data_IF_278557232677
#
_entry.id   IF_278557232677
#
_cell.length_a   1.000
_cell.length_b   1.000
_cell.length_c   1.000
_cell.angle_alpha   90.00
_cell.angle_beta   90.00
_cell.angle_gamma   90.00
#
_symmetry.space_group_name_H-M   'P 1'
#
loop_
_entity.id
_entity.type
_entity.pdbx_description
1 polymer ?
#
# COMPACT_ATOMS: atom_id res chain seq x y z
N UNK A 1 14.85 -0.72 20.41
CA UNK A 1 13.53 -1.28 21.64
C UNK A 1 12.67 -0.16 21.28
N UNK A 2 13.06 1.15 21.57
CA UNK A 2 12.01 2.25 21.88
C UNK A 2 11.66 2.42 19.91
N UNK A 3 12.42 2.69 19.01
CA UNK A 3 12.21 3.19 18.00
C UNK A 3 11.72 2.16 17.13
N UNK A 4 12.13 0.51 17.52
CA UNK A 4 10.94 -0.28 16.83
C UNK A 4 9.60 -0.51 17.33
N UNK A 5 9.21 -0.07 18.39
CA UNK A 5 7.91 0.00 19.26
C UNK A 5 6.99 1.24 18.80
N UNK A 6 7.46 2.30 18.20
CA UNK A 6 7.09 3.59 17.42
C UNK A 6 6.37 3.55 16.54
N UNK A 7 7.97 2.86 15.40
CA UNK A 7 7.73 2.29 14.06
C UNK A 7 6.15 1.53 13.71
N UNK A 8 6.20 0.83 15.00
CA UNK A 8 5.32 -0.40 14.42
C UNK A 8 4.00 -0.34 15.69
N UNK A 9 3.88 0.94 16.55
CA UNK A 9 2.56 0.74 17.62
C UNK A 9 1.47 0.55 16.43
N UNK A 10 0.99 1.15 15.48
CA UNK A 10 -0.02 1.41 14.97
C UNK A 10 -0.61 -0.21 14.32
N UNK A 11 0.38 -1.26 14.10
CA UNK A 11 -0.18 -2.64 13.87
C UNK A 11 -0.86 -2.72 14.93
N UNK A 12 -0.64 -3.05 16.27
CA UNK A 12 -1.13 -3.43 17.41
C UNK A 12 -2.87 -2.70 17.48
N UNK A 13 -2.70 -1.40 16.57
CA UNK A 13 -4.03 -0.62 16.80
C UNK A 13 -3.98 0.10 15.38
N UNK A 14 -4.30 -1.04 14.37
CA UNK A 14 -4.77 -0.75 13.16
C UNK A 14 -5.94 0.03 12.71
N UNK A 15 -6.14 1.65 12.84
CA UNK A 15 -6.73 2.31 12.82
C UNK A 15 -6.17 3.46 12.60
N UNK A 16 -7.26 4.28 11.20
CA UNK A 16 -6.78 5.61 10.69
C UNK A 16 -6.47 6.72 11.71
N UNK A 17 -6.72 7.12 12.82
CA UNK A 17 -6.26 7.73 13.95
C UNK A 17 -4.93 7.33 14.85
N UNK A 18 -4.87 6.56 14.81
CA UNK A 18 -3.22 5.39 15.86
C UNK A 18 -2.59 5.33 14.26
N UNK A 19 -2.80 5.30 13.27
CA UNK A 19 -1.84 5.88 11.48
C UNK A 19 -1.54 7.03 11.48
N UNK A 20 -2.40 8.13 11.59
CA UNK A 20 -2.20 9.87 11.49
C UNK A 20 -1.37 10.07 12.71
N UNK A 21 -1.48 9.64 13.82
CA UNK A 21 -0.61 9.80 15.21
C UNK A 21 0.41 9.20 14.79
N UNK A 22 1.15 7.70 14.45
CA UNK A 22 2.02 7.74 14.09
C UNK A 22 3.02 8.23 13.27
N UNK A 23 2.40 8.44 11.80
CA UNK A 23 3.17 9.52 10.90
C UNK A 23 3.73 11.06 11.23
N UNK A 24 2.52 11.65 12.54
CA UNK A 24 3.44 12.34 12.80
C UNK A 24 4.40 12.57 13.88
N UNK A 25 4.07 11.88 14.46
CA UNK A 25 5.17 10.86 15.50
C UNK A 25 6.66 10.73 14.44
N UNK A 26 6.40 10.11 13.61
CA UNK A 26 7.67 9.09 12.96
C UNK A 26 8.22 10.71 11.87
N UNK A 27 7.23 12.00 11.49
CA UNK A 27 7.82 12.88 10.90
C UNK A 27 9.02 13.84 11.56
N UNK A 28 7.98 14.12 13.56
CA UNK A 28 8.46 14.74 14.13
C UNK A 28 10.29 13.71 14.78
N UNK A 29 10.50 12.89 14.46
CA UNK A 29 11.78 11.43 15.06
C UNK A 29 12.43 12.14 13.64
N UNK A 30 12.16 12.02 12.70
CA UNK A 30 12.71 11.79 11.24
C UNK A 30 13.50 13.40 11.14
N UNK A 31 12.70 14.50 11.65
CA UNK A 31 12.96 15.75 11.85
C UNK A 31 14.12 16.26 12.72
N UNK A 32 13.30 16.05 13.83
CA UNK A 32 14.32 15.86 15.49
C UNK A 32 15.71 15.26 15.40
N UNK A 33 15.65 13.79 14.91
CA UNK A 33 16.97 13.53 14.92
C UNK A 33 17.35 12.79 13.25
N UNK A 34 17.73 13.60 12.66
CA UNK A 34 18.71 13.15 11.45
C UNK A 34 19.81 11.78 11.35
N UNK A 35 20.15 11.46 12.36
CA UNK A 35 21.40 10.39 12.66
C UNK A 35 20.43 9.53 12.60
N UNK A 36 19.33 9.46 13.20
CA UNK A 36 18.57 7.69 12.92
C UNK A 36 17.55 7.74 11.89
N UNK A 37 17.27 8.14 11.01
CA UNK A 37 16.47 7.94 9.73
C UNK A 37 16.48 6.99 9.21
N UNK A 38 17.62 6.35 9.10
CA UNK A 38 18.10 5.14 8.40
C UNK A 38 17.55 4.09 9.09
N UNK A 39 17.98 3.57 10.26
CA UNK A 39 17.64 2.62 11.54
C UNK A 39 16.15 3.07 11.41
N UNK A 40 15.37 3.97 11.57
CA UNK A 40 13.72 3.92 11.53
C UNK A 40 13.05 3.66 11.10
N UNK A 41 13.55 3.77 9.82
CA UNK A 41 13.12 3.38 8.18
C UNK A 41 13.49 2.32 8.31
N UNK A 42 14.42 1.84 8.38
CA UNK A 42 14.14 0.01 8.51
C UNK A 42 13.64 -1.10 9.43
N UNK A 43 13.12 -0.33 10.34
CA UNK A 43 12.54 -0.71 11.44
C UNK A 43 10.70 -0.68 10.90
N UNK A 44 10.41 0.77 10.52
CA UNK A 44 9.11 1.25 9.97
C UNK A 44 9.02 0.14 8.79
N UNK A 45 9.43 0.20 7.74
CA UNK A 45 9.45 -0.98 6.50
C UNK A 45 9.23 -2.46 7.25
N UNK A 46 9.89 -2.78 8.28
CA UNK A 46 9.40 -4.10 8.86
C UNK A 46 8.36 -4.29 9.50
N UNK A 47 8.15 -2.91 9.64
CA UNK A 47 6.01 -2.79 10.91
C UNK A 47 5.73 -2.81 9.08
N UNK A 48 5.61 -2.48 7.97
CA UNK A 48 5.21 -2.31 6.77
C UNK A 48 5.19 -4.06 6.26
N UNK A 49 6.37 -4.68 6.49
CA UNK A 49 6.22 -5.85 5.92
C UNK A 49 5.85 -7.04 6.86
N UNK A 50 5.39 -6.69 7.84
CA UNK A 50 4.73 -7.62 8.91
C UNK A 50 3.19 -7.73 8.71
N UNK A 51 2.60 -6.31 8.04
CA UNK A 51 1.32 -5.74 7.66
C UNK A 51 1.16 -6.99 5.90
N UNK A 52 2.10 -7.58 5.37
CA UNK A 52 1.70 -7.86 4.39
C UNK A 52 1.68 -9.67 4.59
N UNK A 53 2.50 -9.79 5.38
CA UNK A 53 3.15 -11.43 5.92
C UNK A 53 0.96 -11.50 6.43
N UNK A 54 1.18 -10.73 7.77
CA UNK A 54 -0.32 -10.87 8.67
C UNK A 54 -1.68 -10.94 7.16
N UNK A 55 -1.47 -10.18 5.83
CA UNK A 55 -2.34 -10.62 5.46
C UNK A 55 -3.60 -9.27 5.78
N UNK A 56 -2.82 -8.10 6.29
CA UNK A 56 -3.68 -6.95 6.92
C UNK A 56 -4.48 -5.97 5.69
N UNK A 57 -5.29 -5.12 6.07
CA UNK A 57 -5.72 -4.29 5.02
C UNK A 57 -5.44 -4.08 3.79
N UNK A 58 -4.90 -3.68 2.98
CA UNK A 58 -4.60 -3.59 1.57
C UNK A 58 -4.38 -4.92 1.22
N UNK A 59 -3.52 -6.30 1.88
CA UNK A 59 -3.26 -7.29 1.72
C UNK A 59 -4.47 -8.28 2.18
N UNK A 60 -4.98 -7.78 2.43
CA UNK A 60 -6.13 -8.86 2.95
C UNK A 60 -6.98 -10.13 1.99
N UNK A 61 -6.79 -10.89 2.19
CA UNK A 61 -8.09 -11.66 1.55
C UNK A 61 -9.20 -10.89 1.25
N UNK A 62 -9.34 -11.26 -0.51
CA UNK A 62 -11.45 -10.45 -0.22
C UNK A 62 -12.12 -11.92 -0.02
N UNK A 63 -12.91 -11.43 0.61
CA UNK A 63 -14.11 -12.24 1.45
C UNK A 63 -15.05 -12.71 0.05
N UNK A 64 -15.55 -13.97 -0.12
CA UNK A 64 -17.01 -14.71 -0.99
C UNK A 64 -17.90 -13.37 -1.14
N UNK A 65 -17.97 -12.78 -2.16
CA UNK A 65 -19.40 -12.08 -2.27
C UNK A 65 -20.58 -12.95 -2.96
N UNK A 66 -21.86 -13.09 -1.84
CA UNK A 66 -22.71 -13.81 -1.84
C UNK A 66 -23.51 -13.11 -3.24
N UNK A 67 -24.11 -13.90 -4.14
CA UNK A 67 -24.82 -13.45 -5.02
C UNK A 67 -26.18 -13.38 -4.38
N UNK A 68 -26.35 -12.07 -5.01
CA UNK A 68 -28.11 -11.54 -4.47
C UNK A 68 -28.80 -12.57 -5.55
N UNK A 69 -28.44 -13.16 -6.47
CA UNK A 69 -29.50 -14.03 -7.24
C UNK A 69 -29.46 -15.23 -6.56
N UNK A 70 -28.15 -15.65 -5.73
CA UNK A 70 -28.49 -17.16 -4.83
C UNK A 70 -28.35 -16.74 -3.44
N UNK A 71 -29.41 -16.10 -2.91
CA UNK A 71 -29.78 -15.76 -1.33
C UNK A 71 -29.77 -17.10 -0.94
N UNK A 72 -29.18 -17.03 0.42
CA UNK A 72 -29.89 -18.16 1.50
C UNK A 72 -30.23 -17.40 2.75
N UNK A 73 -31.22 -18.30 3.48
CA UNK A 73 -31.92 -17.67 4.87
C UNK A 73 -30.53 -17.34 5.89
N UNK A 74 -30.42 -16.29 6.28
CA UNK A 74 -29.13 -15.81 6.72
C UNK A 74 -28.26 -15.23 6.03
N UNK A 75 -28.27 -14.98 4.30
CA UNK A 75 -26.89 -14.10 4.36
C UNK A 75 -27.40 -12.72 3.99
N UNK A 76 -26.50 -12.19 4.57
CA UNK A 76 -26.45 -10.36 4.64
C UNK A 76 -26.35 -10.07 3.13
N UNK A 77 -26.60 -9.41 2.57
CA UNK A 77 -26.00 -8.71 1.40
C UNK A 77 -25.55 -7.32 1.09
N UNK A 78 -24.87 -7.40 2.27
CA UNK A 78 -24.29 -5.64 2.67
C UNK A 78 -23.00 -5.70 2.02
N UNK A 79 -22.40 -4.79 1.62
CA UNK A 79 -20.87 -4.66 0.91
C UNK A 79 -20.14 -5.22 2.17
N UNK A 80 -18.80 -5.55 2.23
CA UNK A 80 -17.84 -5.92 2.92
C UNK A 80 -16.42 -5.54 2.53
N UNK A 81 -16.49 -4.08 2.38
CA UNK A 81 -15.06 -3.49 2.50
C UNK A 81 -13.68 -3.69 3.50
N UNK A 82 -12.44 -3.61 2.20
CA UNK A 82 -11.73 -4.06 2.91
C UNK A 82 -11.24 -2.83 3.84
N UNK A 83 -10.44 -2.49 5.24
CA UNK A 83 -10.50 -1.81 5.71
C UNK A 83 -8.82 -1.54 5.22
N UNK A 84 -8.52 -0.49 4.68
CA UNK A 84 -7.39 -0.23 3.99
C UNK A 84 -7.05 1.61 4.37
N UNK A 85 -7.79 2.57 5.09
CA UNK A 85 -7.18 3.50 5.50
C UNK A 85 -6.07 3.66 5.81
N UNK A 86 -5.36 3.14 6.89
CA UNK A 86 -3.94 3.09 7.19
C UNK A 86 -3.08 2.88 6.29
N UNK A 87 -3.11 2.06 5.54
CA UNK A 87 -2.45 1.88 4.35
C UNK A 87 -2.21 3.05 3.28
N UNK A 88 -3.48 3.74 3.32
CA UNK A 88 -3.42 4.90 2.41
C UNK A 88 -2.82 5.91 3.17
N UNK A 89 -2.71 6.41 4.37
CA UNK A 89 -2.13 7.49 5.04
C UNK A 89 -0.64 7.01 5.24
N UNK A 90 -0.16 5.63 5.07
CA UNK A 90 0.65 5.18 5.33
C UNK A 90 1.91 5.55 3.81
N UNK A 91 1.09 5.27 2.76
CA UNK A 91 1.29 4.91 1.70
C UNK A 91 1.81 6.31 1.26
N UNK A 92 0.81 7.20 1.98
CA UNK A 92 1.19 8.86 1.79
C UNK A 92 2.34 9.66 2.18
N UNK A 93 2.63 8.95 3.19
CA UNK A 93 3.57 9.16 4.00
C UNK A 93 5.47 9.00 3.31
N UNK A 94 5.15 7.46 2.93
CA UNK A 94 6.04 6.96 1.88
C UNK A 94 6.38 7.74 0.31
N UNK A 95 5.37 8.18 -0.10
CA UNK A 95 5.21 9.36 -1.74
C UNK A 95 6.46 10.34 -0.95
N UNK A 96 5.97 11.06 -0.08
CA UNK A 96 6.44 12.16 0.48
C UNK A 96 8.22 12.21 0.49
N UNK A 97 8.61 10.74 1.73
CA UNK A 97 9.68 10.05 1.72
C UNK A 97 10.73 10.05 -0.02
N UNK A 98 9.86 9.56 -1.14
CA UNK A 98 10.32 9.45 -2.33
C UNK A 98 10.71 10.84 -2.65
N UNK A 99 10.32 11.59 -2.97
CA UNK A 99 9.90 13.30 -3.01
C UNK A 99 11.27 13.56 -2.52
N UNK A 100 11.51 13.42 -1.37
CA UNK A 100 12.28 14.58 -0.48
C UNK A 100 13.84 12.91 -0.58
N UNK A 101 13.66 11.77 -0.49
CA UNK A 101 14.97 11.11 -0.77
C UNK A 101 15.86 11.54 -2.28
N UNK A 102 14.93 11.19 -3.35
CA UNK A 102 15.29 11.05 -4.44
C UNK A 102 16.15 11.99 -4.93
N UNK A 103 17.14 12.71 -3.95
CA UNK A 103 17.52 14.11 -4.41
C UNK A 103 19.06 13.88 -3.59
N UNK A 104 18.61 13.71 -2.49
CA UNK A 104 19.38 13.47 -1.18
C UNK A 104 19.87 12.20 -0.76
N UNK A 105 19.66 11.17 -0.59
CA UNK A 105 19.24 9.65 0.17
C UNK A 105 19.19 8.90 -1.22
N UNK A 106 20.26 7.64 -1.27
CA UNK A 106 20.35 6.51 -2.25
C UNK A 106 19.84 5.53 -1.30
N UNK A 107 20.18 5.34 -0.64
CA UNK A 107 19.77 4.28 0.47
C UNK A 107 18.56 4.23 1.25
N UNK A 108 17.64 5.47 1.26
CA UNK A 108 16.38 5.67 1.54
C UNK A 108 15.64 5.18 0.18
N UNK A 109 16.12 5.45 -0.88
CA UNK A 109 15.52 4.91 -2.37
C UNK A 109 15.48 3.82 -2.28
N UNK A 110 16.58 3.26 -1.76
CA UNK A 110 16.51 1.54 -2.10
C UNK A 110 15.90 0.74 -1.66
N UNK A 111 16.07 1.30 0.35
CA UNK A 111 14.54 0.29 0.85
C UNK A 111 13.62 0.36 0.93
N UNK A 112 12.92 1.69 0.15
CA UNK A 112 11.79 2.04 -0.62
C UNK A 112 11.21 1.03 -1.45
N UNK A 113 12.27 0.63 -2.47
CA UNK A 113 12.64 0.05 -3.57
C UNK A 113 12.29 -1.24 -3.42
N UNK A 114 12.93 -1.92 -2.14
CA UNK A 114 12.59 -3.16 -1.36
C UNK A 114 11.57 -3.56 -0.67
N UNK A 115 10.94 -2.68 -0.11
CA UNK A 115 9.11 -2.54 0.12
C UNK A 115 8.26 -2.41 -0.73
N UNK A 116 8.64 -2.30 -2.19
CA UNK A 116 8.00 -2.53 -2.99
C UNK A 116 7.94 -3.58 -3.94
N UNK A 117 9.46 -4.10 -4.04
CA UNK A 117 9.48 -5.52 -4.09
C UNK A 117 8.88 -6.39 -3.29
N UNK A 118 8.77 -6.35 -2.16
CA UNK A 118 8.32 -7.72 -1.23
C UNK A 118 6.72 -7.32 -1.19
N UNK A 119 5.75 -6.15 -1.66
CA UNK A 119 4.55 -6.01 -1.41
C UNK A 119 4.19 -6.25 -2.38
N UNK A 120 4.68 -6.54 -3.54
CA UNK A 120 3.82 -6.78 -5.01
C UNK A 120 4.22 -7.66 -5.07
N UNK A 121 3.32 -8.52 -5.65
CA UNK A 121 3.29 -10.09 -6.02
C UNK A 121 3.34 -10.08 -7.73
N UNK A 122 4.16 -10.86 -8.17
CA UNK A 122 4.22 -11.26 -9.51
C UNK A 122 3.30 -12.43 -10.41
N UNK A 123 2.52 -11.70 -10.11
CA UNK A 123 1.11 -13.15 -10.28
C UNK A 123 0.31 -11.92 -10.31
N UNK A 124 -0.99 -12.83 -11.94
CA UNK A 124 -2.12 -12.10 -12.27
C UNK A 124 -3.36 -12.96 -12.30
N UNK A 125 -4.11 -12.53 -11.81
CA UNK A 125 -5.69 -13.51 -11.37
C UNK A 125 -4.97 -14.52 -10.76
N UNK A 126 -4.80 -14.84 -10.07
CA UNK A 126 -4.42 -15.80 -9.48
C UNK A 126 -5.54 -15.69 -8.35
N UNK A 127 -6.05 -17.22 -8.29
CA UNK A 127 -7.33 -17.22 -6.99
C UNK A 127 -7.02 -18.03 -5.86
N UNK A 128 -7.98 -18.02 -4.76
CA UNK A 128 -7.26 -18.88 -3.42
C UNK A 128 -6.55 -17.68 -2.88
N UNK A 129 -5.45 -18.76 -1.75
CA UNK A 129 -4.22 -18.11 -0.74
C UNK A 129 -2.83 -17.59 -0.89
N UNK A 130 -2.86 -17.47 -2.57
CA UNK A 130 -1.44 -16.95 -2.93
C UNK A 130 -1.34 -15.30 -2.32
N UNK A 131 -0.09 -14.46 -2.34
CA UNK A 131 -0.09 -13.26 -1.79
C UNK A 131 -0.66 -12.45 -2.88
N UNK A 132 -1.99 -11.67 -2.48
CA UNK A 132 -2.40 -10.51 -3.67
C UNK A 132 -2.65 -9.13 -3.06
N UNK A 133 -2.89 -8.28 -3.50
CA UNK A 133 -3.30 -7.03 -3.01
C UNK A 133 -4.76 -7.50 -3.12
N UNK A 134 -5.65 -6.63 -2.03
CA UNK A 134 -7.20 -6.83 -2.30
C UNK A 134 -7.30 -6.10 -3.80
N UNK A 135 -8.53 -6.56 -4.07
CA UNK A 135 -8.89 -6.01 -5.80
C UNK A 135 -10.11 -5.32 -5.33
N UNK A 136 -10.99 -5.46 -3.96
CA UNK A 136 -12.15 -4.83 -4.06
C UNK A 136 -11.78 -3.19 -4.44
N UNK A 137 -13.11 -2.82 -4.53
CA UNK A 137 -13.17 -1.27 -5.08
C UNK A 137 -12.57 -0.54 -4.21
N UNK A 138 -13.25 -0.37 -2.84
CA UNK A 138 -12.48 0.38 -1.67
C UNK A 138 -11.21 0.20 -1.29
N UNK A 139 -10.46 -0.88 -2.28
CA UNK A 139 -9.17 -0.69 -1.67
C UNK A 139 -8.34 0.09 -3.18
N UNK A 140 -8.95 0.64 -3.95
CA UNK A 140 -8.40 0.72 -5.08
C UNK A 140 -7.31 1.77 -5.49
N UNK A 141 -7.96 2.99 -4.14
CA UNK A 141 -7.36 4.14 -3.57
C UNK A 141 -5.70 3.77 -3.27
N UNK A 142 -5.72 3.07 -2.18
CA UNK A 142 -4.23 2.72 -1.44
C UNK A 142 -3.74 1.96 -2.70
N UNK A 143 -4.16 0.75 -3.28
CA UNK A 143 -3.55 -0.20 -4.21
C UNK A 143 -2.79 0.95 -5.79
N UNK A 144 -3.42 1.88 -6.37
CA UNK A 144 -2.94 2.64 -7.26
C UNK A 144 -2.14 3.74 -6.94
N UNK A 145 -2.21 4.46 -5.28
CA UNK A 145 -0.91 4.95 -5.11
C UNK A 145 0.26 4.64 -4.53
N UNK A 146 -0.09 3.34 -3.69
CA UNK A 146 1.17 2.13 -3.94
C UNK A 146 2.12 1.95 -5.06
N UNK A 147 1.22 1.51 -6.43
CA UNK A 147 1.73 1.39 -7.85
C UNK A 147 2.26 2.50 -8.35
N UNK A 148 1.75 3.87 -7.60
CA UNK A 148 2.78 5.14 -8.06
C UNK A 148 3.54 5.28 -7.57
N UNK A 149 3.83 5.08 -6.58
CA UNK A 149 5.38 5.16 -5.66
C UNK A 149 6.16 4.15 -6.47
N UNK A 150 5.59 3.04 -7.16
CA UNK A 150 6.26 2.00 -8.19
C UNK A 150 7.03 2.65 -9.34
N UNK A 151 5.93 3.53 -9.96
CA UNK A 151 6.20 4.54 -11.25
C UNK A 151 7.29 5.84 -10.91
N UNK A 152 7.17 6.65 -9.65
CA UNK A 152 8.17 6.95 -9.31
C UNK A 152 9.35 7.26 -9.68
N UNK A 153 9.81 5.90 -8.87
CA UNK A 153 11.11 5.50 -8.42
C UNK A 153 11.49 4.68 -9.94
N UNK A 154 10.43 4.16 -10.83
CA UNK A 154 10.70 3.71 -12.10
C UNK A 154 10.90 5.04 -13.06
N UNK A 155 10.22 6.09 -13.07
CA UNK A 155 10.73 6.93 -14.02
C UNK A 155 11.11 8.53 -13.56
N UNK A 156 11.85 8.57 -12.33
CA UNK A 156 12.73 9.80 -11.59
C UNK A 156 14.37 9.38 -11.69
N UNK A 157 14.81 8.24 -12.60
CA UNK A 157 16.24 7.75 -12.76
C UNK A 157 16.68 7.76 -11.84
N UNK A 158 16.04 7.23 -10.53
CA UNK A 158 16.52 7.03 -8.90
C UNK A 158 17.19 5.63 -9.16
N UNK A 159 16.63 4.66 -9.62
CA UNK A 159 17.03 3.54 -9.68
C UNK A 159 17.82 3.35 -10.71
N UNK A 160 19.35 2.81 -9.98
CA UNK A 160 20.45 2.08 -11.32
C UNK A 160 19.65 1.30 -12.54
N UNK A 161 20.20 1.20 -13.91
CA UNK A 161 19.70 0.48 -14.53
C UNK A 161 20.10 -0.59 -14.61
N UNK A 162 19.62 -1.68 -13.92
CA UNK A 162 19.92 -2.79 -13.38
C UNK A 162 18.64 -4.19 -13.63
N UNK A 163 18.49 -5.55 -13.41
CA UNK A 163 17.85 -6.23 -13.19
C UNK A 163 16.43 -5.93 -11.76
N UNK A 164 17.02 -5.75 -11.05
CA UNK A 164 16.01 -4.99 -10.14
C UNK A 164 14.80 -4.07 -10.71
N UNK A 165 15.09 -2.96 -11.55
CA UNK A 165 14.44 -1.59 -11.71
C UNK A 165 13.55 -2.34 -12.84
N UNK A 166 13.67 -3.64 -13.55
CA UNK A 166 13.30 -4.58 -14.64
C UNK A 166 11.73 -4.98 -14.09
N UNK A 167 12.27 -5.93 -12.41
CA UNK A 167 11.71 -6.81 -12.21
C UNK A 167 10.50 -5.82 -11.30
N UNK A 168 11.03 -4.40 -11.28
CA UNK A 168 9.67 -3.53 -10.06
C UNK A 168 8.78 -3.24 -11.16
N UNK A 169 9.45 -2.70 -12.35
CA UNK A 169 8.34 -2.43 -13.23
C UNK A 169 7.39 -3.44 -13.70
N UNK A 170 7.90 -5.00 -14.18
CA UNK A 170 6.82 -5.91 -14.35
C UNK A 170 6.08 -5.96 -13.07
N UNK A 171 6.49 -6.31 -11.92
CA UNK A 171 5.58 -6.45 -10.48
C UNK A 171 4.44 -5.27 -10.66
N UNK A 172 5.20 -3.72 -10.71
CA UNK A 172 3.92 -3.08 -11.01
C UNK A 172 3.12 -3.24 -11.92
N UNK A 173 3.48 -3.78 -13.21
CA UNK A 173 2.42 -4.01 -14.09
C UNK A 173 1.56 -4.95 -14.19
N UNK A 174 2.03 -6.29 -13.60
CA UNK A 174 0.96 -7.16 -13.21
C UNK A 174 0.09 -7.15 -12.21
N UNK A 175 0.51 -6.07 -11.02
CA UNK A 175 0.05 -5.59 -9.87
C UNK A 175 -1.15 -4.81 -10.80
N UNK A 176 -1.30 -4.21 -11.85
CA UNK A 176 -2.32 -2.96 -12.01
C UNK A 176 -3.10 -3.71 -13.03
N UNK A 177 -2.63 -5.01 -13.82
CA UNK A 177 -3.36 -5.83 -14.40
C UNK A 177 -4.23 -6.93 -13.56
N UNK A 178 -3.85 -7.20 -12.54
CA UNK A 178 -4.13 -7.76 -11.20
C UNK A 178 -5.55 -7.46 -10.71
N UNK A 179 -5.65 -6.10 -10.59
CA UNK A 179 -6.76 -5.44 -9.94
C UNK A 179 -8.04 -5.79 -11.12
N UNK A 180 -7.56 -5.63 -12.11
CA UNK A 180 -8.87 -5.96 -13.53
C UNK A 180 -9.20 -7.44 -13.64
N UNK A 181 -8.60 -8.39 -12.87
CA UNK A 181 -8.77 -9.78 -12.62
C UNK A 181 -10.71 -10.24 -12.01
N UNK A 182 -10.72 -8.99 -11.25
CA UNK A 182 -11.85 -9.03 -11.07
C UNK A 182 -13.48 -8.72 -11.01
N UNK A 183 -14.89 -8.99 -10.70
CA UNK A 183 -16.00 -8.86 -11.23
C UNK A 183 -16.28 -7.21 -11.13
N UNK A 184 -17.12 -6.64 -12.17
CA UNK A 184 -17.01 -5.20 -12.38
C UNK A 184 -18.26 -4.99 -10.54
N UNK A 185 -17.53 -3.76 -9.55
CA UNK A 185 -18.51 -3.53 -8.51
C UNK A 185 -18.67 -1.90 -8.59
N UNK A 186 -19.81 -1.66 -8.25
CA UNK A 186 -20.10 -0.42 -7.61
C UNK A 186 -19.23 0.19 -6.51
N UNK A 187 -18.54 1.27 -6.80
CA UNK A 187 -18.11 1.69 -5.05
C UNK A 187 -18.71 1.81 -4.13
N UNK A 188 -18.43 1.76 -2.72
CA UNK A 188 -18.55 1.32 -1.81
C UNK A 188 -18.39 2.16 -0.67
N UNK A 189 -17.17 3.74 -1.23
CA UNK A 189 -16.39 4.52 -0.55
C UNK A 189 -17.90 5.53 -0.11
N UNK A 190 -16.85 6.47 0.92
CA UNK A 190 -18.11 7.57 0.48
C UNK A 190 -17.47 8.53 -0.38
N UNK A 191 -18.48 9.73 -0.72
CA UNK A 191 -18.29 11.00 -1.86
C UNK A 191 -17.09 11.39 -1.56
N UNK A 192 -16.40 11.76 -0.92
CA UNK A 192 -14.97 12.72 -0.74
C UNK A 192 -13.88 11.74 -1.25
N UNK A 193 -13.92 10.00 -0.31
CA UNK A 193 -13.02 9.82 -0.30
C UNK A 193 -13.01 8.93 -1.89
N UNK A 194 -14.17 8.67 -2.42
CA UNK A 194 -14.12 8.21 -3.86
C UNK A 194 -13.50 9.20 -5.00
N UNK A 195 -13.65 10.93 -4.54
CA UNK A 195 -13.07 11.63 -5.25
C UNK A 195 -12.01 11.55 -5.19
N UNK A 196 -11.30 11.44 -4.03
CA UNK A 196 -9.56 11.28 -3.94
C UNK A 196 -9.14 10.09 -4.73
N UNK A 197 -9.75 9.03 -4.64
CA UNK A 197 -9.42 7.27 -5.74
C UNK A 197 -9.51 7.66 -7.07
N UNK A 198 -10.63 8.68 -7.12
CA UNK A 198 -10.61 9.10 -8.78
C UNK A 198 -9.60 9.95 -9.15
N UNK A 199 -9.31 10.97 -8.36
CA UNK A 199 -8.20 11.88 -8.41
C UNK A 199 -6.77 10.89 -8.53
N UNK A 200 -6.47 10.14 -7.95
CA UNK A 200 -5.13 8.88 -7.84
C UNK A 200 -5.28 7.89 -8.93
N UNK A 201 -6.56 7.33 -9.25
CA UNK A 201 -6.45 6.68 -10.55
C UNK A 201 -5.94 7.33 -11.44
N UNK A 202 -6.36 9.12 -11.92
CA UNK A 202 -6.58 9.74 -12.95
C UNK A 202 -4.85 10.11 -13.16
N UNK A 203 -4.29 10.22 -12.26
CA UNK A 203 -2.92 10.56 -12.11
C UNK A 203 -2.16 9.43 -11.99
N UNK A 204 -2.21 8.20 -11.87
CA UNK A 204 -1.93 6.73 -11.99
C UNK A 204 -1.95 6.99 -13.98
N UNK A 205 -2.89 7.23 -14.76
CA UNK A 205 -2.70 6.77 -15.92
C UNK A 205 -2.31 7.63 -16.59
N UNK A 206 -2.17 8.81 -16.53
CA UNK A 206 -1.08 9.85 -16.89
C UNK A 206 0.35 10.17 -17.21
#
# INVERSE_FOLDING_TARGET
>A
RLLHMVAGSQIKLFTSTAMCTAVECWQWILTARPDLKLRFLQEMLGAWQYTVDKKIGLFSPQPEDTSPLAVSEGCVLDPDPPYVKPHEIWVTFIVELIETAKYCCQETVEMIAMLLHRSLPMAVGVTGDEPTLNRHVAAVGARFKLLSCGLLLLQGDTLPRSLSKNVLRERVYCNCLDYFCRERQTPTQDPDQLREDIVTLMRFWQ
#
